data_IF_966920062692
#
_entry.id   IF_966920062692
#
_cell.length_a   1.000
_cell.length_b   1.000
_cell.length_c   1.000
_cell.angle_alpha   90.00
_cell.angle_beta   90.00
_cell.angle_gamma   90.00
#
_symmetry.space_group_name_H-M   'P 1'
#
loop_
_entity.id
_entity.type
_entity.pdbx_description
1 polymer ?
#
# COMPACT_ATOMS: atom_id res chain seq x y z
N UNK A 1 13.48 38.62 -51.21
CA UNK A 1 13.17 39.34 -50.06
C UNK A 1 12.01 38.94 -49.61
N UNK A 2 12.22 38.47 -48.48
CA UNK A 2 10.84 38.03 -47.81
C UNK A 2 10.20 39.32 -47.17
N UNK A 3 8.53 39.23 -47.06
CA UNK A 3 8.15 40.19 -46.67
C UNK A 3 6.73 39.43 -45.66
N UNK A 4 7.24 39.43 -44.08
CA UNK A 4 6.07 39.54 -43.09
C UNK A 4 4.80 39.10 -43.37
N UNK A 5 4.68 37.95 -42.11
CA UNK A 5 3.44 37.62 -41.51
C UNK A 5 2.74 38.34 -41.09
N UNK A 6 1.40 39.06 -41.48
CA UNK A 6 0.63 39.57 -40.49
C UNK A 6 -0.22 38.60 -39.44
N UNK A 7 0.07 38.33 -38.29
CA UNK A 7 -0.64 37.95 -37.42
C UNK A 7 -1.54 39.02 -36.59
N UNK A 8 -2.89 39.01 -37.17
CA UNK A 8 -4.02 39.88 -36.48
C UNK A 8 -4.50 38.90 -35.57
N UNK A 9 -4.55 39.49 -34.53
CA UNK A 9 -5.39 38.83 -32.90
C UNK A 9 -6.49 39.41 -33.11
N UNK A 10 -8.10 38.19 -34.23
CA UNK A 10 -9.21 39.08 -33.90
C UNK A 10 -9.76 38.43 -32.59
N UNK A 11 -8.74 39.36 -31.54
CA UNK A 11 -10.43 39.26 -29.77
C UNK A 11 -11.76 39.71 -30.21
N UNK A 12 -12.76 38.62 -31.07
CA UNK A 12 -13.68 39.46 -30.98
C UNK A 12 -14.57 39.24 -29.59
N UNK A 13 -14.87 40.45 -29.18
CA UNK A 13 -15.85 41.01 -28.11
C UNK A 13 -16.78 39.57 -27.38
N UNK A 14 -17.16 40.21 -26.30
CA UNK A 14 -18.07 39.23 -25.28
C UNK A 14 -19.78 40.07 -26.02
N UNK A 15 -20.06 38.75 -25.84
CA UNK A 15 -21.72 38.63 -25.94
C UNK A 15 -22.19 37.39 -25.01
N UNK A 16 -22.74 38.76 -23.85
CA UNK A 16 -23.41 38.23 -23.05
C UNK A 16 -24.43 37.83 -23.11
N UNK A 17 -24.53 36.22 -23.35
CA UNK A 17 -25.49 35.62 -23.97
C UNK A 17 -26.05 34.64 -22.49
N UNK A 18 -27.35 34.75 -21.86
CA UNK A 18 -27.95 34.13 -20.46
C UNK A 18 -27.54 32.61 -20.43
N UNK A 19 -27.29 32.34 -19.55
CA UNK A 19 -27.28 30.57 -19.00
C UNK A 19 -26.23 29.64 -19.47
N UNK A 20 -25.04 29.61 -19.16
CA UNK A 20 -24.36 28.29 -19.11
C UNK A 20 -24.49 27.79 -17.89
N UNK A 21 -25.67 26.91 -18.21
CA UNK A 21 -26.09 25.84 -17.46
C UNK A 21 -24.40 24.86 -17.85
N UNK A 22 -23.41 25.08 -17.05
CA UNK A 22 -22.60 24.49 -16.57
C UNK A 22 -22.74 22.83 -17.24
N UNK A 23 -22.77 22.38 -18.57
CA UNK A 23 -23.41 21.13 -19.15
C UNK A 23 -22.43 19.54 -18.21
N UNK A 24 -22.74 19.34 -17.48
CA UNK A 24 -21.62 18.32 -16.68
C UNK A 24 -21.52 17.19 -17.78
N UNK A 25 -20.22 17.04 -18.26
CA UNK A 25 -20.15 16.08 -19.17
C UNK A 25 -20.24 14.98 -18.25
N UNK A 26 -21.34 14.01 -19.09
CA UNK A 26 -21.73 12.63 -18.83
C UNK A 26 -20.39 11.66 -19.09
N UNK A 27 -20.06 10.97 -17.56
CA UNK A 27 -18.81 10.14 -18.02
C UNK A 27 -18.94 8.95 -19.25
N UNK A 28 -18.27 9.19 -19.88
CA UNK A 28 -18.27 8.02 -21.35
C UNK A 28 -17.73 7.07 -20.68
N UNK A 29 -18.51 6.26 -21.23
CA UNK A 29 -18.91 4.44 -20.93
C UNK A 29 -17.32 3.94 -20.74
N UNK A 30 -15.90 4.67 -21.79
CA UNK A 30 -14.82 4.12 -21.76
C UNK A 30 -14.60 4.79 -20.84
N UNK A 31 -14.87 6.01 -20.19
CA UNK A 31 -14.25 6.32 -18.89
C UNK A 31 -14.27 5.68 -17.54
N UNK A 32 -16.16 4.97 -17.40
CA UNK A 32 -16.32 4.31 -16.30
C UNK A 32 -15.40 2.75 -16.57
N UNK A 33 -15.43 1.99 -17.75
CA UNK A 33 -14.68 0.81 -17.88
C UNK A 33 -13.18 1.12 -17.66
N UNK A 34 -12.73 1.91 -17.56
CA UNK A 34 -11.16 2.55 -17.24
C UNK A 34 -10.88 2.45 -15.87
N UNK A 35 -11.87 3.38 -15.24
CA UNK A 35 -11.95 3.16 -13.38
C UNK A 35 -12.57 1.99 -12.84
N UNK A 36 -13.06 0.92 -13.07
CA UNK A 36 -13.36 -0.19 -13.22
C UNK A 36 -11.88 -1.14 -13.09
N UNK A 37 -11.07 -0.86 -14.46
CA UNK A 37 -9.82 -1.86 -14.36
C UNK A 37 -8.95 -1.22 -12.97
N UNK A 38 -8.46 0.15 -13.37
CA UNK A 38 -8.05 0.41 -12.26
C UNK A 38 -8.01 -0.41 -10.74
N UNK A 39 -9.29 -0.16 -10.21
CA UNK A 39 -10.17 -0.43 -8.86
C UNK A 39 -9.80 -2.08 -9.33
N UNK A 40 -10.34 -2.91 -10.00
CA UNK A 40 -10.10 -3.93 -10.57
C UNK A 40 -8.36 -4.30 -9.93
N UNK A 41 -7.59 -3.57 -10.82
CA UNK A 41 -5.58 -3.56 -10.22
C UNK A 41 -5.56 -3.50 -9.20
N UNK A 42 -6.36 -2.66 -8.58
CA UNK A 42 -5.56 -2.12 -6.61
C UNK A 42 -6.05 -3.50 -6.03
N UNK A 43 -7.36 -3.78 -6.60
CA UNK A 43 -8.35 -5.37 -5.69
C UNK A 43 -7.17 -6.26 -5.94
N UNK A 44 -6.84 -6.62 -7.14
CA UNK A 44 -5.73 -7.66 -7.29
C UNK A 44 -4.68 -7.52 -6.45
N UNK A 45 -4.12 -6.54 -6.36
CA UNK A 45 -2.59 -6.16 -5.65
C UNK A 45 -2.86 -6.29 -3.86
N UNK A 46 -3.69 -5.61 -3.59
CA UNK A 46 -4.02 -5.36 -2.14
C UNK A 46 -4.09 -7.17 -2.07
N UNK A 47 -5.24 -7.94 -2.49
CA UNK A 47 -5.34 -9.26 -2.03
C UNK A 47 -3.60 -10.27 -2.39
N UNK A 48 -3.13 -10.01 -3.18
CA UNK A 48 -1.81 -10.26 -3.03
C UNK A 48 -0.45 -9.95 -1.78
N UNK A 49 -0.83 -8.81 -1.94
CA UNK A 49 -0.23 -8.24 -0.63
C UNK A 49 -0.31 -8.54 0.39
N UNK A 50 -2.13 -9.28 0.95
CA UNK A 50 -2.26 -9.52 2.01
C UNK A 50 -1.85 -11.20 1.91
N UNK A 51 -1.98 -12.19 0.87
CA UNK A 51 -1.69 -12.96 1.05
C UNK A 51 -0.02 -13.49 1.20
N UNK A 52 0.50 -12.16 0.67
CA UNK A 52 2.47 -12.22 1.02
C UNK A 52 2.58 -11.76 2.67
N UNK A 53 1.58 -11.26 2.88
CA UNK A 53 1.67 -10.88 4.90
C UNK A 53 1.36 -12.10 5.28
N UNK A 54 0.46 -12.89 5.01
CA UNK A 54 -0.48 -13.96 6.07
C UNK A 54 0.78 -15.19 5.57
N UNK A 55 1.61 -15.25 4.39
CA UNK A 55 2.59 -16.37 4.54
C UNK A 55 3.76 -15.79 5.06
N UNK A 56 4.48 -14.79 5.35
CA UNK A 56 5.31 -14.31 6.00
C UNK A 56 5.03 -13.86 7.46
N UNK A 57 3.91 -13.96 8.18
CA UNK A 57 3.22 -14.14 8.80
C UNK A 57 3.75 -15.77 10.30
N UNK A 58 2.98 -16.77 8.64
CA UNK A 58 3.26 -18.17 8.93
C UNK A 58 4.61 -18.60 9.45
N UNK A 59 5.73 -18.17 8.45
CA UNK A 59 6.92 -18.42 8.31
C UNK A 59 7.68 -18.20 9.56
N UNK A 60 6.81 -17.20 10.25
CA UNK A 60 8.04 -16.63 11.44
C UNK A 60 7.30 -17.40 12.76
N UNK A 61 5.92 -17.59 12.40
CA UNK A 61 5.59 -18.61 13.50
C UNK A 61 6.37 -19.98 13.77
N UNK A 62 6.18 -20.44 12.56
CA UNK A 62 6.99 -21.61 12.09
C UNK A 62 8.53 -21.72 13.12
N UNK A 63 9.40 -20.80 12.44
CA UNK A 63 10.31 -20.49 13.11
C UNK A 63 10.72 -20.23 14.60
N UNK A 64 9.54 -19.50 15.04
CA UNK A 64 9.40 -19.61 16.22
C UNK A 64 9.44 -21.36 17.46
N UNK A 65 8.49 -22.06 16.75
CA UNK A 65 8.34 -23.01 17.05
C UNK A 65 9.69 -23.84 16.68
N UNK A 66 10.74 -23.71 15.38
CA UNK A 66 11.40 -24.37 15.21
C UNK A 66 13.03 -23.93 16.48
N UNK A 67 12.86 -22.60 16.70
CA UNK A 67 13.84 -22.40 18.02
C UNK A 67 13.16 -22.74 18.75
N UNK A 68 12.13 -22.88 19.76
CA UNK A 68 11.65 -23.04 20.93
C UNK A 68 12.32 -22.05 22.04
N UNK A 69 11.51 -22.76 22.87
CA UNK A 69 12.30 -21.93 24.14
C UNK A 69 11.32 -20.48 24.47
N UNK A 70 10.14 -20.22 24.30
CA UNK A 70 9.07 -19.62 24.41
C UNK A 70 8.04 -20.37 24.95
N UNK A 71 7.26 -19.10 25.96
CA UNK A 71 5.91 -19.79 26.41
C UNK A 71 4.50 -19.53 25.54
N UNK A 72 3.48 -20.40 25.71
CA UNK A 72 2.41 -20.43 25.12
C UNK A 72 2.10 -18.55 25.00
N UNK A 73 2.36 -17.99 26.07
CA UNK A 73 1.74 -16.50 26.21
C UNK A 73 2.73 -15.68 25.26
N UNK A 74 4.32 -15.78 25.53
CA UNK A 74 5.09 -15.35 25.02
C UNK A 74 5.06 -15.70 22.82
N UNK A 75 4.23 -16.63 23.02
CA UNK A 75 4.23 -16.77 21.61
C UNK A 75 2.74 -16.32 21.17
N UNK A 76 1.95 -16.08 21.76
CA UNK A 76 0.62 -14.96 21.92
C UNK A 76 0.80 -13.70 21.56
N UNK A 77 2.02 -13.75 22.32
CA UNK A 77 2.41 -11.92 21.50
C UNK A 77 3.49 -11.78 20.89
N UNK A 78 4.14 -12.92 20.46
CA UNK A 78 4.58 -12.36 19.05
C UNK A 78 3.85 -12.17 17.90
N UNK A 79 2.49 -12.32 17.80
CA UNK A 79 1.45 -12.56 16.84
C UNK A 79 1.46 -10.57 16.59
N UNK A 80 1.34 -10.46 17.23
CA UNK A 80 1.04 -8.50 17.68
C UNK A 80 2.67 -7.70 17.12
N UNK A 81 3.56 -8.42 17.43
CA UNK A 81 4.92 -8.12 17.16
C UNK A 81 5.36 -8.24 15.47
N UNK A 82 4.45 -9.20 15.29
CA UNK A 82 4.72 -9.54 13.92
C UNK A 82 3.63 -8.88 13.02
N UNK A 83 2.67 -8.23 13.59
CA UNK A 83 1.85 -7.74 12.58
C UNK A 83 2.41 -6.30 11.68
N UNK A 84 4.06 -6.31 12.30
CA UNK A 84 4.91 -5.02 11.67
C UNK A 84 5.74 -5.62 11.22
N UNK A 85 5.94 -5.81 9.55
CA UNK A 85 6.81 -6.20 8.56
C UNK A 85 8.19 -5.81 8.47
N UNK A 86 8.86 -4.55 9.59
CA UNK A 86 9.87 -4.72 10.02
C UNK A 86 10.65 -5.58 11.23
N UNK A 87 9.47 -5.61 11.88
CA UNK A 87 9.70 -6.71 12.90
C UNK A 87 10.13 -7.96 12.35
N UNK A 88 8.79 -8.56 11.49
CA UNK A 88 9.02 -9.86 10.49
C UNK A 88 10.54 -10.16 9.72
N UNK A 89 10.84 -8.89 9.15
CA UNK A 89 12.23 -9.01 8.74
C UNK A 89 13.17 -8.94 9.64
N UNK A 90 13.47 -8.07 10.98
CA UNK A 90 14.18 -8.26 11.74
C UNK A 90 15.00 -9.97 12.10
N UNK A 91 12.86 -10.05 12.18
CA UNK A 91 12.95 -11.37 12.99
C UNK A 91 14.17 -12.72 12.77
N UNK A 92 13.41 -12.64 10.85
CA UNK A 92 14.44 -13.92 9.92
C UNK A 92 15.45 -13.43 9.17
N UNK A 93 15.62 -12.69 9.61
CA UNK A 93 17.41 -12.15 8.84
C UNK A 93 18.43 -12.44 9.73
N UNK A 94 18.27 -12.97 11.16
CA UNK A 94 19.42 -13.56 11.61
C UNK A 94 19.52 -15.14 11.97
N UNK A 95 20.94 -15.65 11.93
CA UNK A 95 20.73 -17.05 11.25
C UNK A 95 20.83 -17.67 12.61
N UNK A 96 21.03 -17.13 13.84
CA UNK A 96 21.13 -17.44 15.60
C UNK A 96 20.10 -17.28 16.00
N UNK A 97 19.45 -18.33 16.45
CA UNK A 97 18.30 -19.20 17.32
C UNK A 97 18.54 -18.24 18.73
N UNK A 98 19.33 -17.96 19.31
CA UNK A 98 19.74 -17.94 20.59
C UNK A 98 19.64 -16.10 20.33
N UNK A 99 19.98 -15.29 19.57
CA UNK A 99 20.02 -13.85 19.12
C UNK A 99 18.21 -13.38 18.48
N UNK A 100 17.95 -14.57 17.76
CA UNK A 100 16.31 -14.06 17.73
C UNK A 100 15.31 -14.31 18.85
N UNK A 101 15.76 -15.48 19.12
CA UNK A 101 14.76 -15.55 20.62
C UNK A 101 14.96 -14.69 21.67
N UNK A 102 16.17 -13.52 22.31
CA UNK A 102 16.54 -13.25 22.86
C UNK A 102 15.97 -11.68 22.20
N UNK A 103 15.96 -11.43 21.40
CA UNK A 103 15.38 -10.22 20.23
C UNK A 103 13.86 -10.06 20.67
N UNK A 104 13.07 -11.33 20.21
CA UNK A 104 11.80 -11.56 20.06
C UNK A 104 11.27 -11.50 21.77
N UNK A 105 11.54 -11.55 22.84
CA UNK A 105 11.47 -11.81 24.36
C UNK A 105 11.60 -10.57 24.49
N UNK A 106 12.57 -9.12 24.25
CA UNK A 106 13.02 -8.03 24.67
C UNK A 106 11.86 -7.31 23.61
N UNK A 107 11.20 -7.34 22.58
CA UNK A 107 10.21 -6.76 21.52
C UNK A 107 8.92 -6.86 22.79
N UNK A 108 8.70 -8.45 22.76
CA UNK A 108 7.45 -8.77 23.32
C UNK A 108 7.56 -7.73 24.92
N UNK A 109 8.54 -8.02 25.38
CA UNK A 109 8.36 -7.01 26.60
C UNK A 109 8.36 -5.28 26.54
N UNK A 110 8.82 -4.68 25.24
CA UNK A 110 8.46 -3.68 24.93
C UNK A 110 7.11 -3.06 24.93
N UNK A 111 6.34 -4.10 24.15
CA UNK A 111 5.36 -3.62 23.90
C UNK A 111 4.14 -4.11 25.05
N UNK A 112 4.16 -5.13 26.15
CA UNK A 112 3.70 -5.25 27.03
C UNK A 112 4.35 -5.32 28.39
N UNK A 113 4.60 -4.45 28.49
CA UNK A 113 5.34 -3.45 29.73
C UNK A 113 4.67 -2.64 30.80
#
# INVERSE_FOLDING_TARGET
MTSEAQSVSAIHEAREGEGSKSRKRKQSHVGAALEDYVEFKKSQTNKALDALKELSMRKCMEEIEAIGGFTEEEKSYAVEVFESGINREAFMSTMNHNVQRMWLKRKIRYVHS
#
